data_IF_747061480153
#
_entry.id   IF_747061480153
#
_cell.length_a   1.000
_cell.length_b   1.000
_cell.length_c   1.000
_cell.angle_alpha   90.00
_cell.angle_beta   90.00
_cell.angle_gamma   90.00
#
_symmetry.space_group_name_H-M   'P 1'
#
loop_
_entity.id
_entity.type
_entity.pdbx_description
1 polymer ?
#
# COMPACT_ATOMS: atom_id res chain seq x y z
N UNK A 1 -28.97 -16.85 -2.21
CA UNK A 1 -27.52 -17.33 -2.33
C UNK A 1 -26.75 -16.39 -2.27
N UNK A 2 -25.78 -15.54 -0.97
CA UNK A 2 -25.69 -14.06 -0.93
C UNK A 2 -23.80 -14.65 -0.88
N UNK A 3 -23.33 -14.06 -2.04
CA UNK A 3 -21.66 -14.44 -2.10
C UNK A 3 -21.32 -13.27 -1.13
N UNK A 4 -20.41 -14.09 -0.17
CA UNK A 4 -19.08 -12.91 0.72
C UNK A 4 -18.59 -11.88 -0.27
N UNK A 5 -19.68 -10.90 0.66
CA UNK A 5 -18.09 -9.45 -0.69
C UNK A 5 -17.22 -9.36 0.10
N UNK A 6 -15.65 -9.70 -0.16
CA UNK A 6 -14.55 -10.21 0.68
C UNK A 6 -13.76 -8.83 1.20
N UNK A 7 -14.74 -8.54 2.31
CA UNK A 7 -14.51 -7.13 3.30
C UNK A 7 -13.60 -7.65 4.20
N UNK A 8 -13.37 -8.69 4.61
CA UNK A 8 -12.28 -9.29 5.22
C UNK A 8 -10.51 -9.96 5.18
N UNK A 9 -9.68 -9.11 5.37
CA UNK A 9 -8.44 -9.48 5.08
C UNK A 9 -8.10 -10.71 5.67
N UNK A 10 -6.83 -11.93 5.29
CA UNK A 10 -7.20 -13.05 5.59
C UNK A 10 -5.84 -12.59 7.04
N UNK A 11 -5.79 -13.22 8.46
CA UNK A 11 -4.86 -13.26 8.98
C UNK A 11 -3.43 -13.66 8.67
N UNK A 12 -3.38 -14.28 7.42
CA UNK A 12 -2.13 -14.84 6.85
C UNK A 12 -1.63 -13.73 6.27
N UNK A 13 0.19 -13.13 6.34
CA UNK A 13 0.47 -12.00 6.03
C UNK A 13 0.61 -12.24 5.22
N UNK A 14 0.29 -11.18 3.77
CA UNK A 14 0.57 -11.06 2.05
C UNK A 14 1.91 -11.27 1.94
N UNK A 15 2.21 -11.98 0.68
CA UNK A 15 3.32 -11.80 0.46
C UNK A 15 3.64 -10.23 0.12
N UNK A 16 5.24 -10.00 -0.27
CA UNK A 16 5.38 -8.68 -0.66
C UNK A 16 4.78 -8.40 -1.92
N UNK A 17 4.00 -7.03 -2.53
CA UNK A 17 3.72 -7.22 -3.62
C UNK A 17 5.00 -7.14 -4.81
N UNK A 18 4.91 -7.27 -5.79
CA UNK A 18 6.45 -7.06 -6.40
C UNK A 18 5.69 -6.01 -7.50
N UNK A 19 7.03 -5.23 -7.58
CA UNK A 19 6.84 -3.72 -7.90
C UNK A 19 7.29 -4.68 -10.05
N UNK A 20 6.93 -3.87 -10.68
CA UNK A 20 7.37 -3.87 -11.85
C UNK A 20 8.83 -2.78 -12.41
N UNK A 21 9.02 -1.69 -11.26
CA UNK A 21 9.82 -0.74 -11.48
C UNK A 21 10.85 -1.15 -10.24
N UNK A 22 11.99 -0.78 -10.50
CA UNK A 22 13.42 -0.88 -9.63
C UNK A 22 13.31 0.26 -8.66
N UNK A 23 12.94 1.31 -8.96
CA UNK A 23 12.93 2.67 -8.65
C UNK A 23 12.71 2.64 -6.89
N UNK A 24 11.77 2.16 -6.33
CA UNK A 24 11.35 1.42 -5.07
C UNK A 24 11.31 0.29 -4.92
N UNK A 25 11.63 0.04 -3.58
CA UNK A 25 11.26 -1.22 -3.13
C UNK A 25 10.64 -0.83 -1.59
N UNK A 26 10.17 -1.85 -1.59
CA UNK A 26 8.77 -2.19 -0.27
C UNK A 26 9.76 -3.23 1.04
N UNK A 27 9.71 -2.56 2.11
CA UNK A 27 10.16 -3.10 3.38
C UNK A 27 8.97 -3.36 4.29
N UNK A 28 8.80 -4.61 4.60
CA UNK A 28 7.79 -4.39 5.47
C UNK A 28 7.49 -3.91 7.06
N UNK A 29 6.68 -3.47 7.10
CA UNK A 29 5.96 -2.85 8.46
C UNK A 29 4.88 -3.14 9.07
N UNK A 30 3.93 -4.16 8.55
CA UNK A 30 3.04 -5.28 9.15
C UNK A 30 2.68 -6.30 8.43
N UNK A 31 1.51 -6.96 8.51
CA UNK A 31 0.84 -7.90 7.73
C UNK A 31 0.09 -7.87 6.04
N UNK A 32 -0.20 -6.20 6.42
CA UNK A 32 -0.38 -5.44 5.29
C UNK A 32 0.10 -4.52 4.81
N UNK A 33 1.35 -4.26 5.36
CA UNK A 33 1.55 -3.14 5.07
C UNK A 33 3.11 -2.99 4.66
N UNK A 34 3.66 -1.86 4.06
CA UNK A 34 5.23 -2.07 3.43
C UNK A 34 5.70 -0.27 3.86
N UNK A 35 6.48 0.15 3.93
CA UNK A 35 7.29 1.73 3.94
C UNK A 35 7.87 1.15 2.25
N UNK A 36 7.19 2.24 1.81
CA UNK A 36 7.58 2.54 0.38
C UNK A 36 8.95 3.45 0.39
N UNK A 37 10.27 2.81 -0.33
CA UNK A 37 11.53 3.36 -0.22
C UNK A 37 12.19 3.80 -1.64
N UNK A 38 12.65 4.51 -1.73
CA UNK A 38 13.84 5.34 -2.64
C UNK A 38 14.59 4.44 -2.67
N UNK A 39 15.53 4.24 -4.16
CA UNK A 39 17.23 4.01 -4.23
C UNK A 39 17.95 4.23 -2.78
N UNK A 40 17.68 5.81 -1.98
CA UNK A 40 18.30 5.96 -1.27
C UNK A 40 18.17 5.82 0.06
N UNK A 41 16.84 4.77 0.46
CA UNK A 41 16.42 4.34 1.36
C UNK A 41 15.69 5.53 2.23
N UNK A 42 15.46 6.53 1.41
CA UNK A 42 14.62 7.28 2.05
C UNK A 42 12.85 6.82 1.84
N UNK A 43 12.09 7.07 3.31
CA UNK A 43 10.54 6.44 3.12
C UNK A 43 9.44 7.16 2.14
N UNK A 44 8.90 7.59 1.21
CA UNK A 44 8.34 8.07 0.33
C UNK A 44 6.72 8.00 0.86
N UNK A 45 6.57 7.06 1.50
CA UNK A 45 5.47 6.57 2.31
C UNK A 45 5.30 5.07 2.76
N UNK A 46 3.58 4.71 2.61
CA UNK A 46 3.56 3.89 2.90
C UNK A 46 2.22 3.04 1.72
N UNK A 47 2.55 1.63 1.56
CA UNK A 47 1.69 0.77 0.67
C UNK A 47 0.73 0.00 1.45
N UNK A 48 -0.31 -0.03 1.65
CA UNK A 48 -1.31 -1.15 2.34
C UNK A 48 -2.39 -1.87 1.31
N UNK A 49 -2.14 -3.13 1.43
CA UNK A 49 -3.66 -3.68 0.93
C UNK A 49 -4.61 -3.67 1.74
N UNK A 50 -5.64 -3.27 1.20
CA UNK A 50 -7.59 -3.25 1.36
C UNK A 50 -7.88 -4.13 1.21
N UNK A 51 -9.02 -4.65 1.76
CA UNK A 51 -10.17 -5.59 1.02
C UNK A 51 -11.17 -4.83 0.03
N UNK A 52 -11.64 -5.29 -0.60
CA UNK A 52 -12.75 -4.19 -1.49
C UNK A 52 -13.78 -5.52 -2.01
N UNK A 53 -14.54 -5.10 -2.08
CA UNK A 53 -15.91 -6.14 -2.52
C UNK A 53 -15.37 -6.52 -4.30
N UNK A 54 -14.58 -5.47 -4.61
CA UNK A 54 -14.19 -6.66 -6.37
C UNK A 54 -12.95 -7.47 -6.23
N UNK A 55 -12.28 -7.04 -4.79
CA UNK A 55 -10.98 -8.01 -4.50
C UNK A 55 -10.00 -7.51 -3.69
N UNK A 56 -8.72 -6.64 -4.03
CA UNK A 56 -7.67 -5.97 -3.01
C UNK A 56 -7.59 -4.97 -3.77
N UNK A 57 -7.24 -3.88 -3.09
CA UNK A 57 -6.90 -2.78 -3.14
C UNK A 57 -5.42 -2.30 -2.46
N UNK A 58 -4.61 -1.47 -3.61
CA UNK A 58 -3.53 -0.85 -2.87
C UNK A 58 -3.68 0.65 -2.02
N UNK A 59 -3.68 0.60 -1.22
CA UNK A 59 -4.14 1.99 -0.65
C UNK A 59 -2.45 3.19 0.10
N UNK A 60 -2.01 3.77 -0.79
CA UNK A 60 -1.10 5.05 -0.63
C UNK A 60 -1.34 5.56 0.46
N UNK A 61 -0.81 5.59 1.61
CA UNK A 61 -0.69 6.67 2.51
C UNK A 61 0.47 7.07 2.74
N UNK A 62 0.49 8.83 3.36
CA UNK A 62 1.35 9.12 3.85
C UNK A 62 1.51 10.17 4.99
N UNK A 63 2.47 10.36 5.57
CA UNK A 63 2.76 10.21 7.16
C UNK A 63 2.61 11.98 6.85
N UNK A 64 1.79 12.67 7.40
CA UNK A 64 1.74 14.36 7.79
C UNK A 64 2.24 14.29 9.05
N UNK A 65 3.79 14.48 9.06
CA UNK A 65 4.72 14.39 10.12
C UNK A 65 3.63 15.66 11.42
N UNK A 66 3.43 16.97 10.94
CA UNK A 66 3.10 18.15 11.65
C UNK A 66 1.44 17.35 12.24
N UNK A 67 0.72 16.34 12.01
CA UNK A 67 -0.40 16.00 13.27
C UNK A 67 0.12 14.58 13.14
N UNK A 68 1.13 13.99 12.56
CA UNK A 68 1.49 12.58 13.11
C UNK A 68 0.13 11.45 12.34
N UNK A 69 -0.71 12.16 11.91
CA UNK A 69 -1.63 11.29 11.26
C UNK A 69 -1.35 10.94 9.95
N UNK A 70 -1.67 9.69 9.37
CA UNK A 70 -1.70 8.97 7.74
C UNK A 70 -2.57 9.79 6.68
N UNK A 71 -2.21 10.84 5.81
CA UNK A 71 -3.06 10.89 4.85
C UNK A 71 -3.32 10.06 3.66
N UNK A 72 -4.16 9.69 3.64
CA UNK A 72 -4.62 8.58 2.11
C UNK A 72 -4.30 9.68 0.97
N UNK A 73 -3.38 9.17 0.14
CA UNK A 73 -2.76 9.82 -1.35
C UNK A 73 -4.06 9.51 -2.61
N UNK A 74 -4.12 7.95 -2.07
CA UNK A 74 -5.28 7.14 -3.41
C UNK A 74 -5.58 5.63 -2.68
N UNK A 75 -6.48 4.83 -3.61
CA UNK A 75 -6.63 3.47 -3.67
C UNK A 75 -6.52 3.06 -4.69
N UNK A 76 -5.67 2.19 -5.35
CA UNK A 76 -5.38 1.99 -6.58
C UNK A 76 -5.98 0.29 -6.91
N UNK A 77 -5.94 -0.40 -7.76
CA UNK A 77 -5.82 -1.81 -8.05
C UNK A 77 -4.36 -2.64 -8.60
N UNK A 78 -3.58 -1.76 -8.80
CA UNK A 78 -2.46 -2.23 -9.23
C UNK A 78 -1.30 -1.48 -7.80
N UNK A 79 -0.38 -2.23 -7.55
CA UNK A 79 0.84 -1.88 -6.76
C UNK A 79 1.87 -0.61 -6.94
N UNK A 80 1.91 -0.55 -8.36
CA UNK A 80 2.36 0.23 -9.38
C UNK A 80 2.28 1.73 -9.62
N UNK A 81 1.44 1.76 -9.20
CA UNK A 81 0.16 2.91 -9.74
C UNK A 81 0.09 3.84 -7.92
N UNK A 82 0.22 3.30 -7.23
CA UNK A 82 -0.21 3.01 -5.75
C UNK A 82 1.63 4.19 -5.08
N UNK A 83 2.37 3.06 -5.68
CA UNK A 83 3.91 3.48 -5.61
C UNK A 83 4.32 4.84 -6.17
N UNK A 84 3.29 4.52 -7.19
CA UNK A 84 4.03 6.05 -8.37
C UNK A 84 3.06 7.19 -8.07
N UNK A 85 2.12 6.99 -7.13
CA UNK A 85 1.50 8.19 -6.79
C UNK A 85 2.33 8.82 -5.52
N UNK A 86 2.97 7.86 -4.14
CA UNK A 86 3.88 8.75 -4.08
C UNK A 86 5.09 9.19 -4.34
N UNK A 87 4.91 9.36 -5.64
CA UNK A 87 6.47 10.01 -5.75
C UNK A 87 6.19 11.45 -6.02
N UNK A 88 4.84 11.66 -6.24
CA UNK A 88 4.33 13.41 -7.23
C UNK A 88 3.11 13.95 -5.63
N UNK A 89 2.79 13.29 -4.73
CA UNK A 89 1.92 13.99 -3.93
C UNK A 89 2.98 14.72 -3.06
#
# INVERSE_FOLDING_TARGET
MSDNLITSLPEIPYATPRLASAREHLVRAADHLWRVQDQREHVLGHLRIVADPLGLRYRAERLHLATGVFRIVGEFWRADDAVAALRYS
#
